data_IF_814580224138
#
_entry.id   IF_814580224138
#
_cell.length_a   1.000
_cell.length_b   1.000
_cell.length_c   1.000
_cell.angle_alpha   90.00
_cell.angle_beta   90.00
_cell.angle_gamma   90.00
#
_symmetry.space_group_name_H-M   'P 1'
#
loop_
_entity.id
_entity.type
_entity.pdbx_description
1 polymer ?
#
# COMPACT_ATOMS: atom_id res chain seq x y z
N UNK A 1 8.24 4.03 -24.15
CA UNK A 1 7.56 3.84 -22.40
C UNK A 1 8.08 3.23 -21.56
N UNK A 2 8.38 3.62 -20.62
CA UNK A 2 9.04 2.92 -19.50
C UNK A 2 8.08 1.84 -18.71
N UNK A 3 8.13 0.48 -18.83
CA UNK A 3 7.62 -0.35 -18.40
C UNK A 3 7.51 -0.10 -16.69
N UNK A 4 5.91 -0.80 -16.40
CA UNK A 4 5.77 -0.82 -15.01
C UNK A 4 6.68 -1.26 -13.93
N UNK A 5 7.54 -1.96 -14.40
CA UNK A 5 8.91 -2.55 -13.30
C UNK A 5 9.77 -1.43 -13.37
N UNK A 6 9.92 -0.55 -14.33
CA UNK A 6 10.82 0.43 -14.28
C UNK A 6 10.61 1.75 -13.82
N UNK A 7 9.14 1.47 -13.24
CA UNK A 7 8.56 2.71 -11.96
C UNK A 7 8.62 2.15 -10.70
N UNK A 8 8.51 0.85 -10.09
CA UNK A 8 8.41 0.64 -8.89
C UNK A 8 9.30 0.33 -8.39
N UNK A 9 9.55 0.60 -6.93
CA UNK A 9 10.77 0.03 -6.10
C UNK A 9 10.76 -1.34 -6.06
N UNK A 10 12.29 -1.93 -6.18
CA UNK A 10 12.88 -3.09 -6.28
C UNK A 10 12.18 -3.95 -4.75
N UNK A 11 11.40 -3.97 -4.15
CA UNK A 11 10.04 -4.94 -3.49
C UNK A 11 8.66 -4.51 -4.02
N UNK A 12 8.11 -5.99 -3.22
CA UNK A 12 6.97 -6.13 -3.44
C UNK A 12 5.83 -4.96 -3.36
N UNK A 13 4.72 -4.73 -4.05
CA UNK A 13 3.99 -3.69 -3.76
C UNK A 13 2.25 -4.50 -4.29
N UNK A 14 1.68 -3.81 -3.04
CA UNK A 14 0.19 -4.77 -3.30
C UNK A 14 -1.08 -3.90 -2.81
N UNK A 15 -1.90 -3.18 -3.35
CA UNK A 15 -2.71 -2.35 -3.30
C UNK A 15 -3.96 -3.35 -2.82
N UNK A 16 -4.94 -2.55 -1.97
CA UNK A 16 -6.75 -2.94 -1.38
C UNK A 16 -7.26 -1.89 -2.45
N UNK A 17 -8.02 -2.51 -3.40
CA UNK A 17 -9.30 -1.72 -3.99
C UNK A 17 -10.49 -2.10 -3.12
N UNK A 18 -11.09 -1.27 -3.19
CA UNK A 18 -12.08 -1.27 -2.48
C UNK A 18 -13.06 0.49 -2.74
N UNK A 19 -14.54 0.62 -2.52
CA UNK A 19 -15.08 2.11 -2.61
C UNK A 19 -14.97 2.06 -0.93
N UNK A 20 -15.59 3.17 -0.94
CA UNK A 20 -15.89 3.50 0.21
C UNK A 20 -17.01 3.08 1.29
N UNK A 21 -15.93 2.88 2.54
CA UNK A 21 -17.22 2.12 3.24
C UNK A 21 -16.74 0.53 3.38
N UNK A 22 -15.66 0.20 2.30
CA UNK A 22 -15.73 -1.42 2.64
C UNK A 22 -15.16 -2.33 3.58
N UNK A 23 -14.53 -1.10 4.45
CA UNK A 23 -13.17 -1.76 5.59
C UNK A 23 -11.78 -2.00 5.34
N UNK A 24 -11.40 -0.79 4.29
CA UNK A 24 -10.09 -1.41 3.98
C UNK A 24 -9.19 -1.33 5.19
N UNK A 25 -9.11 0.22 5.77
CA UNK A 25 -8.74 0.48 7.14
C UNK A 25 -8.78 -0.51 8.25
N UNK A 26 -9.53 -1.01 8.74
CA UNK A 26 -9.77 -2.30 8.93
C UNK A 26 -9.45 -3.70 9.33
N UNK A 27 -9.22 -4.04 7.95
CA UNK A 27 -8.84 -5.28 7.27
C UNK A 27 -7.21 -4.81 7.79
N UNK A 28 -6.81 -3.85 6.87
CA UNK A 28 -4.98 -3.78 7.39
C UNK A 28 -4.55 -3.66 8.84
N UNK A 29 -5.59 -3.15 9.54
CA UNK A 29 -5.35 -3.39 11.21
C UNK A 29 -5.54 -4.28 11.70
N UNK A 30 -5.99 -5.37 11.10
CA UNK A 30 -5.83 -6.72 11.13
C UNK A 30 -5.06 -7.60 10.78
N UNK A 31 -4.43 -6.99 8.95
CA UNK A 31 -3.31 -8.13 8.39
C UNK A 31 -2.38 -8.10 9.38
N UNK A 32 -1.85 -6.43 9.48
CA UNK A 32 -0.38 -6.22 9.56
C UNK A 32 0.33 -6.69 10.59
N UNK A 33 -0.70 -6.84 11.94
CA UNK A 33 -0.03 -7.85 12.87
C UNK A 33 0.28 -9.16 12.51
N UNK A 34 -0.40 -9.90 11.92
CA UNK A 34 -0.30 -11.29 11.55
C UNK A 34 0.67 -11.28 10.58
N UNK A 35 1.21 -10.37 9.67
CA UNK A 35 2.60 -10.46 8.59
C UNK A 35 3.69 -10.20 9.20
N UNK A 36 3.63 -8.98 10.45
CA UNK A 36 4.67 -9.21 11.29
C UNK A 36 5.10 -10.22 11.95
N UNK A 37 3.96 -10.81 12.76
CA UNK A 37 4.34 -12.28 13.38
C UNK A 37 4.84 -13.21 12.57
N UNK A 38 4.51 -13.48 11.80
CA UNK A 38 5.59 -14.45 10.44
C UNK A 38 6.77 -13.56 10.00
N UNK A 39 7.45 -12.71 10.81
CA UNK A 39 8.38 -11.88 10.10
C UNK A 39 8.65 -11.04 9.14
N UNK A 40 7.36 -10.56 8.36
CA UNK A 40 7.51 -9.95 7.21
C UNK A 40 7.78 -8.45 7.65
N UNK A 41 8.01 -7.54 7.01
CA UNK A 41 8.64 -6.03 7.53
C UNK A 41 7.73 -5.37 6.44
N UNK A 42 6.81 -4.76 6.74
CA UNK A 42 5.34 -4.48 6.36
C UNK A 42 5.66 -2.40 5.96
N UNK A 43 5.87 -1.86 4.80
CA UNK A 43 5.56 -0.49 4.68
C UNK A 43 4.11 -0.22 4.34
N UNK A 44 3.66 0.91 4.96
CA UNK A 44 2.09 1.13 4.28
C UNK A 44 2.15 2.83 3.26
N UNK A 45 1.44 2.57 2.71
CA UNK A 45 1.38 3.53 1.77
C UNK A 45 0.00 4.00 1.83
N UNK A 46 -0.52 5.65 2.36
CA UNK A 46 -2.16 5.56 2.44
C UNK A 46 -2.49 7.15 1.67
N UNK A 47 -3.16 7.00 0.51
CA UNK A 47 -3.19 8.09 0.00
C UNK A 47 -5.02 8.17 0.52
N UNK A 48 -4.63 9.99 0.91
CA UNK A 48 -6.04 10.59 1.05
C UNK A 48 -6.15 11.77 0.18
N UNK A 49 -7.39 12.33 0.64
CA UNK A 49 -8.14 13.49 -0.47
C UNK A 49 -7.90 14.41 0.34
N UNK A 50 -7.65 14.65 2.16
CA UNK A 50 -7.62 15.34 2.95
C UNK A 50 -6.36 15.56 3.33
N UNK A 51 -5.57 16.89 3.46
CA UNK A 51 -4.56 17.48 3.79
C UNK A 51 -4.76 16.90 5.58
N UNK A 52 -3.28 16.17 5.76
CA UNK A 52 -2.64 15.52 6.71
C UNK A 52 -1.88 16.26 7.46
N UNK A 53 -2.06 17.09 8.84
CA UNK A 53 -1.12 17.54 9.66
C UNK A 53 -0.67 16.81 10.29
N UNK A 54 0.83 16.12 10.50
CA UNK A 54 1.42 15.35 11.42
C UNK A 54 2.19 16.51 12.83
N UNK A 55 2.19 17.55 12.80
CA UNK A 55 3.27 18.13 13.77
C UNK A 55 2.08 18.75 14.37
N UNK A 56 1.97 19.63 15.41
CA UNK A 56 1.36 19.81 16.44
C UNK A 56 1.39 21.42 15.79
N UNK A 57 0.50 22.54 15.58
CA UNK A 57 1.19 23.85 15.56
C UNK A 57 1.66 24.51 16.41
N UNK A 58 2.29 25.38 15.98
CA UNK A 58 3.73 26.09 17.41
C UNK A 58 4.30 25.73 17.68
N UNK A 59 4.79 24.11 17.34
CA UNK A 59 5.87 23.40 17.54
C UNK A 59 6.98 23.80 17.18
N UNK A 60 8.32 23.34 17.54
CA UNK A 60 9.49 24.29 16.62
C UNK A 60 9.54 23.36 14.94
N UNK A 61 9.18 22.42 14.67
CA UNK A 61 9.10 21.42 13.83
C UNK A 61 8.63 21.94 12.66
N UNK A 62 7.12 22.33 13.46
CA UNK A 62 5.97 22.67 12.52
C UNK A 62 6.76 24.40 12.21
N UNK A 63 7.14 24.97 12.83
CA UNK A 63 7.54 26.48 12.96
C UNK A 63 8.67 26.53 11.47
N UNK A 64 9.81 25.21 11.54
CA UNK A 64 10.81 25.07 10.66
C UNK A 64 9.96 25.01 9.51
N UNK A 65 9.06 23.61 9.08
CA UNK A 65 8.55 23.30 7.98
C UNK A 65 7.80 24.82 7.64
N UNK A 66 6.90 25.01 8.27
CA UNK A 66 6.03 26.76 7.68
C UNK A 66 6.82 27.67 7.41
N UNK A 67 8.37 27.68 7.75
CA UNK A 67 9.43 28.18 7.75
C UNK A 67 9.91 28.53 6.02
N UNK A 68 9.46 27.38 5.44
CA UNK A 68 9.94 27.21 4.09
C UNK A 68 10.58 25.98 3.94
N UNK A 69 11.18 25.05 4.84
CA UNK A 69 11.91 23.94 4.63
C UNK A 69 11.08 23.11 3.78
N UNK A 70 11.61 22.36 3.04
CA UNK A 70 10.96 22.18 1.71
C UNK A 70 10.89 20.28 2.14
N UNK A 71 12.11 19.48 2.76
CA UNK A 71 12.18 18.95 3.71
C UNK A 71 12.49 18.78 4.94
N UNK A 72 11.85 18.18 5.88
CA UNK A 72 12.22 18.21 7.63
C UNK A 72 12.57 16.75 7.89
N UNK A 73 13.27 16.40 8.54
CA UNK A 73 13.54 14.82 9.09
C UNK A 73 13.74 15.34 10.25
N UNK A 74 12.67 15.02 11.50
CA UNK A 74 12.49 14.88 12.96
C UNK A 74 13.07 13.23 13.29
N UNK A 75 14.22 13.51 14.61
CA UNK A 75 13.87 11.92 14.76
C UNK A 75 14.13 12.12 16.57
N UNK A 76 13.59 10.81 17.18
CA UNK A 76 13.56 10.43 18.34
C UNK A 76 14.61 9.29 18.40
N UNK A 77 14.90 8.63 19.61
CA UNK A 77 15.33 7.16 20.27
C UNK A 77 14.20 5.90 19.31
N UNK A 78 12.38 6.67 19.33
CA UNK A 78 11.86 5.62 19.05
C UNK A 78 11.48 5.46 17.69
N UNK A 79 11.67 6.47 16.81
CA UNK A 79 11.23 6.90 15.47
C UNK A 79 11.97 7.95 14.73
N UNK A 80 11.66 7.91 13.54
CA UNK A 80 11.69 8.97 12.77
C UNK A 80 10.57 9.53 11.73
N UNK A 81 10.66 10.74 11.39
CA UNK A 81 9.59 11.26 10.54
C UNK A 81 10.03 12.24 9.63
N UNK A 82 9.97 11.75 8.90
CA UNK A 82 9.72 12.55 7.04
C UNK A 82 8.84 13.02 6.59
N UNK A 83 8.61 14.60 6.26
CA UNK A 83 8.03 15.37 5.55
C UNK A 83 8.60 16.16 4.28
N UNK A 84 7.56 15.68 3.35
CA UNK A 84 8.33 16.60 2.03
C UNK A 84 6.92 17.59 1.83
N UNK A 85 7.12 18.93 1.73
CA UNK A 85 6.46 19.81 1.50
C UNK A 85 5.86 19.62 -0.53
N UNK A 86 4.80 19.57 -0.67
CA UNK A 86 4.50 20.02 -2.42
C UNK A 86 4.07 21.62 -2.24
N UNK A 87 4.65 22.06 -2.32
CA UNK A 87 4.17 23.52 -3.12
C UNK A 87 2.76 23.15 -4.05
N UNK A 88 1.55 24.63 -3.76
CA UNK A 88 0.02 24.64 -4.20
C UNK A 88 0.40 24.53 -5.54
N UNK A 89 1.51 24.02 -6.28
CA UNK A 89 1.00 23.79 -7.94
C UNK A 89 0.39 22.53 -8.03
N UNK A 90 -0.75 22.35 -9.05
CA UNK A 90 -1.67 21.57 -9.03
C UNK A 90 -1.53 19.96 -9.24
N UNK A 91 0.39 19.82 -8.89
CA UNK A 91 0.45 18.12 -9.79
C UNK A 91 0.56 17.57 -8.23
N UNK A 92 -0.61 16.81 -7.85
CA UNK A 92 0.15 15.94 -6.77
C UNK A 92 1.10 15.14 -7.15
N UNK A 93 1.68 14.36 -5.77
CA UNK A 93 3.20 13.84 -5.95
C UNK A 93 2.81 12.72 -6.99
N UNK A 94 3.76 12.05 -7.53
CA UNK A 94 3.85 11.42 -8.35
C UNK A 94 3.72 10.12 -7.83
N UNK A 95 2.73 8.85 -7.32
CA UNK A 95 2.82 8.11 -7.01
C UNK A 95 3.33 7.14 -7.09
N UNK A 96 4.43 7.00 -8.19
CA UNK A 96 5.58 5.84 -8.41
C UNK A 96 7.39 6.20 -7.52
N UNK A 97 7.02 7.87 -7.58
CA UNK A 97 8.05 8.34 -6.67
C UNK A 97 7.70 8.27 -5.50
N UNK A 98 6.65 8.53 -4.95
CA UNK A 98 6.35 8.30 -3.74
C UNK A 98 6.90 7.09 -2.95
N UNK A 99 6.55 5.83 -3.32
CA UNK A 99 7.07 4.73 -3.57
C UNK A 99 8.26 4.39 -3.18
N UNK A 100 8.78 5.25 -3.82
CA UNK A 100 10.62 5.10 -3.95
C UNK A 100 11.51 5.42 -2.76
N UNK A 101 10.54 6.53 -1.97
CA UNK A 101 10.46 6.87 -0.88
C UNK A 101 10.94 6.08 0.82
N UNK A 102 10.56 4.75 0.30
CA UNK A 102 10.41 3.97 1.26
C UNK A 102 11.62 2.72 1.26
N UNK A 103 12.40 2.85 2.38
CA UNK A 103 13.35 2.23 2.41
C UNK A 103 13.39 0.62 2.18
N UNK A 104 13.15 0.40 0.58
CA UNK A 104 13.04 -0.86 0.26
C UNK A 104 13.98 -1.84 0.47
N UNK A 105 15.40 -1.88 1.04
CA UNK A 105 16.10 -2.87 1.88
C UNK A 105 16.09 -3.04 2.59
N UNK A 106 14.83 -2.69 3.76
CA UNK A 106 14.71 -3.02 5.36
C UNK A 106 13.10 -3.41 5.40
N UNK A 107 12.10 -3.29 3.75
CA UNK A 107 11.02 -3.38 3.92
C UNK A 107 11.20 -5.12 2.96
N UNK A 108 10.14 -5.82 2.94
CA UNK A 108 9.26 -7.15 2.22
C UNK A 108 8.12 -6.89 1.06
N UNK A 109 7.69 -5.59 1.42
CA UNK A 109 6.24 -5.18 1.07
C UNK A 109 5.72 -3.88 1.15
N UNK A 110 5.17 -3.23 0.23
CA UNK A 110 4.74 -2.04 0.57
C UNK A 110 3.61 -2.37 0.66
N UNK A 111 2.32 -2.50 1.12
CA UNK A 111 0.63 -1.95 1.36
C UNK A 111 0.63 -0.63 1.01
N UNK A 112 -0.48 -0.56 -0.02
CA UNK A 112 -1.53 0.40 -0.35
C UNK A 112 -2.91 0.69 -0.23
N UNK A 113 -3.09 1.31 0.60
CA UNK A 113 -4.25 2.08 1.19
C UNK A 113 -4.84 3.07 0.00
N UNK A 114 -6.03 2.73 -1.25
CA UNK A 114 -6.63 3.91 -2.02
C UNK A 114 -5.96 3.72 -3.70
N UNK A 115 -5.89 4.60 -4.00
CA UNK A 115 -4.62 4.43 -5.44
C UNK A 115 -5.75 3.68 -6.67
N UNK A 116 -6.83 3.55 -6.48
CA UNK A 116 -7.34 2.58 -7.63
C UNK A 116 -7.48 2.66 -8.95
N UNK A 117 -7.00 4.04 -9.24
CA UNK A 117 -6.81 4.40 -10.59
C UNK A 117 -5.52 4.21 -11.05
N UNK A 118 -4.27 3.91 -9.91
CA UNK A 118 -2.46 3.82 -10.57
C UNK A 118 -2.82 2.56 -10.96
N UNK A 119 -1.48 2.16 -11.84
CA UNK A 119 -1.39 0.33 -12.50
C UNK A 119 -0.87 -0.18 -11.41
N UNK A 120 -0.44 -0.92 -11.00
CA UNK A 120 0.00 -2.45 -9.87
C UNK A 120 -1.11 -3.07 -9.34
N UNK A 121 -0.25 -4.34 -8.92
CA UNK A 121 -1.13 -5.19 -8.64
C UNK A 121 -2.13 -4.73 -7.13
N UNK A 122 -3.30 -5.45 -7.30
CA UNK A 122 -4.45 -5.06 -6.26
C UNK A 122 -4.80 -6.19 -5.83
N UNK A 123 -5.25 -6.29 -4.66
CA UNK A 123 -6.87 -7.25 -4.38
C UNK A 123 -7.97 -6.70 -4.19
N UNK A 124 -9.24 -6.81 -4.65
CA UNK A 124 -10.23 -6.03 -4.96
C UNK A 124 -11.07 -6.34 -3.04
N UNK A 125 -11.44 -5.44 -2.28
CA UNK A 125 -12.03 -6.08 -1.34
C UNK A 125 -13.68 -5.52 -1.69
N UNK A 126 -14.37 -6.66 -1.44
CA UNK A 126 -16.02 -6.69 -2.23
C UNK A 126 -16.98 -6.79 -1.01
N UNK A 127 -17.90 -5.91 0.00
CA UNK A 127 -18.99 -6.11 0.86
C UNK A 127 -19.99 -6.18 -0.26
N UNK A 128 -21.02 -7.27 -0.28
CA UNK A 128 -22.52 -7.43 -0.71
C UNK A 128 -23.28 -5.74 -0.20
N UNK A 129 -23.19 -5.77 0.73
CA UNK A 129 -23.49 -4.66 1.63
C UNK A 129 -23.59 -3.61 1.03
N UNK A 130 -22.99 -2.93 0.46
CA UNK A 130 -21.86 -2.05 0.47
C UNK A 130 -22.83 -1.85 -1.47
N UNK A 131 -23.64 -2.55 -2.50
CA UNK A 131 -24.20 -2.84 -3.10
C UNK A 131 -23.20 -1.64 -4.37
N UNK A 132 -21.98 -2.06 -4.41
CA UNK A 132 -21.33 -1.40 -5.70
C UNK A 132 -20.81 -2.92 -6.74
N UNK A 133 -20.83 -2.00 -7.76
CA UNK A 133 -19.72 -2.67 -8.87
C UNK A 133 -18.90 -3.55 -8.31
N UNK A 134 -18.17 -3.97 -9.21
CA UNK A 134 -16.87 -5.25 -8.96
C UNK A 134 -16.10 -4.03 -9.59
N UNK A 135 -15.12 -4.10 -9.66
CA UNK A 135 -13.88 -4.07 -10.55
C UNK A 135 -13.30 -4.41 -11.28
N UNK A 136 -13.14 -5.97 -10.72
CA UNK A 136 -12.73 -7.42 -11.76
C UNK A 136 -14.38 -6.76 -12.50
N UNK A 137 -14.13 -7.26 -13.76
CA UNK A 137 -13.10 -8.03 -14.73
C UNK A 137 -12.20 -6.22 -15.51
N UNK A 138 -12.79 -5.33 -15.29
CA UNK A 138 -12.32 -4.08 -15.97
C UNK A 138 -10.88 -3.64 -15.42
N UNK A 139 -10.74 -3.67 -13.98
CA UNK A 139 -9.07 -3.35 -13.63
C UNK A 139 -8.24 -4.86 -14.01
N UNK A 140 -7.81 -4.68 -14.91
CA UNK A 140 -6.60 -6.17 -14.95
C UNK A 140 -5.74 -6.16 -14.24
N UNK A 141 -5.48 -5.25 -13.17
CA UNK A 141 -4.29 -5.02 -12.07
C UNK A 141 -4.83 -5.66 -10.98
N UNK A 142 -6.23 -6.46 -11.00
CA UNK A 142 -6.90 -6.83 -9.95
C UNK A 142 -6.42 -8.39 -10.18
N UNK A 143 -5.24 -9.35 -9.23
CA UNK A 143 -4.83 -10.31 -8.57
C UNK A 143 -5.60 -11.07 -8.04
N UNK A 144 -6.63 -10.66 -7.14
CA UNK A 144 -7.35 -11.61 -6.12
C UNK A 144 -8.28 -10.37 -6.33
N UNK A 145 -9.14 -11.33 -5.95
CA UNK A 145 -11.13 -10.96 -4.65
C UNK A 145 -11.29 -11.41 -3.62
N UNK A 146 -11.49 -10.38 -2.47
CA UNK A 146 -12.25 -10.76 -1.31
C UNK A 146 -13.25 -10.36 -1.14
N UNK A 147 -14.11 -11.01 -0.60
CA UNK A 147 -15.43 -10.70 -0.32
C UNK A 147 -16.23 -11.61 0.57
N UNK A 148 -17.45 -11.65 1.17
CA UNK A 148 -18.28 -11.79 1.85
C UNK A 148 -19.30 -12.83 1.61
N UNK A 149 -19.23 -13.15 0.42
CA UNK A 149 -20.22 -13.85 -0.34
C UNK A 149 -19.06 -14.88 -1.00
N UNK A 150 -19.70 -16.38 -1.49
CA UNK A 150 -18.83 -17.10 -2.55
C UNK A 150 -19.67 -16.74 -3.99
N UNK A 151 -18.82 -16.26 -4.36
CA UNK A 151 -18.69 -16.05 -6.09
C UNK A 151 -17.88 -17.01 -6.66
N UNK A 152 -18.15 -17.62 -7.97
CA UNK A 152 -17.45 -18.14 -9.24
C UNK A 152 -16.32 -16.70 -10.01
N UNK A 153 -15.29 -16.98 -9.82
CA UNK A 153 -14.35 -16.30 -10.17
C UNK A 153 -13.31 -16.66 -11.06
N UNK A 154 -12.40 -16.55 -12.14
CA UNK A 154 -11.01 -16.86 -12.21
C UNK A 154 -9.65 -16.70 -11.52
N UNK A 155 -10.19 -15.80 -10.64
CA UNK A 155 -8.71 -15.16 -9.86
C UNK A 155 -9.07 -15.70 -8.59
N UNK A 156 -8.20 -15.84 -8.13
CA UNK A 156 -8.19 -16.38 -6.04
C UNK A 156 -9.52 -15.45 -5.74
N UNK A 157 -10.47 -16.32 -4.92
CA UNK A 157 -11.53 -16.09 -4.37
C UNK A 157 -11.23 -16.26 -2.47
N UNK A 158 -11.01 -14.88 -1.85
CA UNK A 158 -10.76 -15.36 -0.67
C UNK A 158 -11.75 -14.70 0.42
N UNK A 159 -11.80 -15.37 1.33
CA UNK A 159 -13.07 -14.58 2.63
C UNK A 159 -12.42 -13.38 3.51
N UNK A 160 -13.18 -12.25 2.84
CA UNK A 160 -12.99 -10.83 3.45
C UNK A 160 -12.77 -10.93 4.68
N UNK A 161 -13.52 -11.81 5.83
CA UNK A 161 -13.41 -11.74 6.93
C UNK A 161 -12.63 -12.85 7.77
N UNK A 162 -11.71 -13.80 6.86
CA UNK A 162 -10.50 -14.57 7.14
C UNK A 162 -9.22 -13.55 6.90
N UNK A 163 -8.62 -13.10 8.17
CA UNK A 163 -7.13 -12.45 7.63
C UNK A 163 -6.62 -13.07 7.92
N UNK A 164 -6.48 -14.58 8.33
CA UNK A 164 -5.31 -15.53 8.15
C UNK A 164 -4.98 -15.86 6.78
N UNK A 165 -6.07 -15.92 6.60
CA UNK A 165 -6.02 -16.78 4.58
C UNK A 165 -5.73 -15.47 3.27
N UNK A 166 -6.12 -14.35 4.14
CA UNK A 166 -5.54 -13.10 3.38
C UNK A 166 -3.86 -12.62 2.99
N UNK A 167 -3.89 -13.38 4.52
CA UNK A 167 -1.93 -12.91 5.23
C UNK A 167 -1.55 -14.37 4.36
N UNK A 168 -1.72 -15.00 3.86
CA UNK A 168 -1.49 -16.31 3.48
C UNK A 168 -1.12 -16.29 1.75
N UNK A 169 -2.21 -15.12 1.02
CA UNK A 169 -2.12 -15.20 -0.06
C UNK A 169 -1.03 -13.65 -0.31
N UNK A 170 -0.98 -12.84 0.97
CA UNK A 170 0.18 -11.81 0.63
C UNK A 170 1.69 -12.27 1.05
N UNK A 171 1.55 -13.15 1.95
CA UNK A 171 2.87 -13.76 2.20
C UNK A 171 3.64 -14.47 0.70
N UNK A 172 2.63 -15.41 0.40
CA UNK A 172 2.98 -15.99 -0.97
C UNK A 172 3.23 -14.80 -2.11
N UNK A 173 2.21 -13.96 -2.04
CA UNK A 173 2.79 -13.24 -3.47
C UNK A 173 4.50 -12.34 -2.70
N UNK A 174 4.88 -12.29 -1.86
CA UNK A 174 5.69 -11.37 -0.89
C UNK A 174 7.08 -12.88 -1.85
N UNK A 175 7.14 -14.22 -1.53
CA UNK A 175 7.78 -14.96 -1.38
C UNK A 175 8.13 -15.28 -3.41
N UNK A 176 6.99 -15.09 -3.98
CA UNK A 176 6.69 -15.00 -5.61
C UNK A 176 8.05 -13.72 -6.13
N UNK A 177 7.39 -12.68 -5.59
CA UNK A 177 8.31 -11.59 -5.83
C UNK A 177 10.03 -11.92 -5.81
N UNK A 178 10.05 -11.77 -4.58
CA UNK A 178 11.73 -12.15 -4.40
C UNK A 178 12.06 -13.67 -5.17
N UNK A 179 11.49 -14.55 -5.31
CA UNK A 179 12.18 -15.78 -6.51
C UNK A 179 12.08 -15.46 -7.74
N UNK A 180 11.20 -14.09 -8.40
CA UNK A 180 11.86 -13.77 -9.73
C UNK A 180 12.70 -12.34 -10.10
N UNK A 181 12.97 -11.54 -8.59
CA UNK A 181 14.00 -11.06 -8.42
C UNK A 181 15.52 -11.76 -8.73
N UNK A 182 15.47 -12.91 -7.61
CA UNK A 182 16.78 -13.72 -7.69
C UNK A 182 16.84 -14.46 -8.81
N UNK A 183 17.93 -14.49 -9.47
CA UNK A 183 17.94 -14.99 -10.77
C UNK A 183 18.27 -16.10 -10.16
N UNK A 184 17.56 -17.95 -10.97
CA UNK A 184 18.26 -19.10 -10.25
C UNK A 184 19.85 -18.88 -10.39
N UNK A 185 20.13 -18.62 -9.47
CA UNK A 185 21.81 -18.98 -9.36
C UNK A 185 22.31 -19.50 -8.07
N UNK A 186 21.97 -21.02 -7.75
CA UNK A 186 22.61 -21.98 -7.36
C UNK A 186 22.06 -23.04 -7.40
N UNK A 187 21.98 -23.99 -9.05
CA UNK A 187 21.62 -25.50 -8.67
C UNK A 187 22.86 -26.00 -9.16
#
# INVERSE_FOLDING_TARGET
MTSLSDKLPNIAVLGFAAFSGTGKTTLLESLIPVLIAHGIRVGVYKHSHHVIEQDKPGKDSFRLRKAGAFQTLLSTPARAILTTEFSEIPTSPDFYHLLQQFDSENLDIILVEGCKEQRFPKIELHRHEINKPWLYPDDPDIIAVATDRMITCPLPCLDLNDTAQIAEFVMQYVQDFQSHILPASIQ
#
